data_IF_388994188090
#
_entry.id   IF_388994188090
#
_cell.length_a   1.000
_cell.length_b   1.000
_cell.length_c   1.000
_cell.angle_alpha   90.00
_cell.angle_beta   90.00
_cell.angle_gamma   90.00
#
_symmetry.space_group_name_H-M   'P 1'
#
loop_
_entity.id
_entity.type
_entity.pdbx_description
1 polymer ?
#
# COMPACT_ATOMS: atom_id res chain seq x y z
N UNK A 1 -18.03 -13.13 8.78
CA UNK A 1 -17.14 -12.01 7.77
C UNK A 1 -16.57 -12.68 6.44
N UNK A 2 -17.76 -13.07 5.52
CA UNK A 2 -17.21 -13.64 3.64
C UNK A 2 -16.38 -13.03 3.28
N UNK A 3 -15.55 -13.77 3.23
CA UNK A 3 -13.82 -13.35 3.02
C UNK A 3 -14.41 -12.83 1.14
N UNK A 4 -14.10 -11.83 0.71
CA UNK A 4 -14.13 -11.36 -0.44
C UNK A 4 -13.32 -12.06 -1.32
N UNK A 5 -13.37 -12.98 -2.25
CA UNK A 5 -12.54 -13.43 -3.56
C UNK A 5 -12.11 -12.97 -4.10
N UNK A 6 -12.57 -11.34 -4.56
CA UNK A 6 -12.00 -10.75 -5.85
C UNK A 6 -11.28 -9.72 -5.17
N UNK A 7 -10.36 -9.39 -3.63
CA UNK A 7 -9.36 -8.46 -3.51
C UNK A 7 -8.23 -9.05 -4.10
N UNK A 8 -7.62 -7.73 -3.81
CA UNK A 8 -6.10 -8.74 -4.00
C UNK A 8 -5.39 -8.95 -2.42
N UNK A 9 -4.49 -10.24 -2.17
CA UNK A 9 -3.98 -10.79 -1.14
C UNK A 9 -2.77 -10.85 -1.83
N UNK A 10 -1.65 -10.51 -0.59
CA UNK A 10 0.23 -10.69 -0.46
C UNK A 10 -0.31 -12.63 -0.59
N UNK A 11 0.80 -12.60 -1.39
CA UNK A 11 0.92 -13.84 -2.02
C UNK A 11 2.74 -14.26 -1.71
N UNK A 12 3.21 -13.72 -2.11
CA UNK A 12 5.08 -13.72 -1.92
C UNK A 12 5.42 -12.72 -1.39
N UNK A 13 6.24 -12.54 -0.88
CA UNK A 13 7.24 -11.34 -0.54
C UNK A 13 8.81 -11.74 -0.64
N UNK A 14 9.91 -11.18 -1.22
CA UNK A 14 11.09 -11.48 -0.79
C UNK A 14 12.04 -10.25 -0.64
N UNK A 15 12.88 -10.34 -1.06
CA UNK A 15 14.48 -9.74 -0.29
C UNK A 15 15.78 -10.32 -1.30
N UNK A 16 16.25 -9.30 -1.86
CA UNK A 16 17.25 -9.66 -2.94
C UNK A 16 18.26 -8.72 -2.55
N UNK A 17 19.71 -9.10 -1.91
CA UNK A 17 20.75 -8.17 -1.55
C UNK A 17 20.47 -7.20 -0.32
N UNK A 18 19.67 -7.38 0.21
CA UNK A 18 19.34 -6.30 1.43
C UNK A 18 19.71 -7.22 2.63
N UNK A 19 20.29 -5.97 3.51
CA UNK A 19 20.81 -6.94 4.92
C UNK A 19 21.53 -8.10 4.94
N UNK A 20 21.44 -8.79 5.60
CA UNK A 20 21.82 -10.04 5.80
C UNK A 20 21.41 -11.06 5.13
N UNK A 21 20.19 -10.86 3.93
CA UNK A 21 19.35 -11.53 2.94
C UNK A 21 20.75 -10.89 1.40
N UNK A 22 21.29 -12.81 1.29
CA UNK A 22 21.32 -12.48 -0.17
C UNK A 22 20.31 -13.17 -1.30
N UNK A 23 19.60 -14.05 -1.15
CA UNK A 23 18.02 -14.11 -1.91
C UNK A 23 17.19 -14.86 -0.53
N UNK A 24 15.95 -14.32 -0.43
CA UNK A 24 14.59 -14.62 0.29
C UNK A 24 13.52 -14.60 0.05
N UNK A 25 12.90 -15.71 -0.18
CA UNK A 25 11.36 -15.23 -0.75
C UNK A 25 10.46 -16.26 0.43
N UNK A 26 9.43 -15.23 1.04
CA UNK A 26 8.49 -15.55 1.99
C UNK A 26 6.91 -15.54 1.25
N UNK A 27 6.53 -16.97 1.22
CA UNK A 27 5.40 -17.69 1.02
C UNK A 27 4.16 -17.05 2.11
N UNK A 28 2.89 -16.60 1.45
CA UNK A 28 2.11 -16.20 2.25
C UNK A 28 0.82 -17.03 1.75
N UNK A 29 0.32 -17.48 3.21
CA UNK A 29 -0.96 -17.99 3.23
C UNK A 29 -2.20 -17.65 3.57
N UNK A 30 -2.40 -17.74 2.41
CA UNK A 30 -3.92 -16.29 2.15
C UNK A 30 -3.98 -14.94 3.02
N UNK A 31 -3.12 -14.79 2.72
CA UNK A 31 -2.24 -13.33 3.04
C UNK A 31 -2.11 -12.81 4.30
N UNK A 32 -1.66 -13.87 4.99
CA UNK A 32 -0.92 -13.84 6.13
C UNK A 32 0.19 -14.88 6.10
N UNK A 33 1.28 -14.13 7.23
CA UNK A 33 2.81 -14.96 7.02
C UNK A 33 3.14 -14.67 8.32
N UNK A 34 3.48 -15.95 8.77
CA UNK A 34 4.25 -16.34 10.48
C UNK A 34 5.51 -16.74 10.07
N UNK A 35 6.44 -15.47 10.76
CA UNK A 35 8.01 -15.50 11.46
C UNK A 35 8.18 -16.07 12.42
N UNK A 36 9.11 -17.42 12.69
CA UNK A 36 9.07 -18.22 13.48
C UNK A 36 10.56 -17.88 13.91
N UNK A 37 10.97 -18.50 15.14
CA UNK A 37 12.46 -18.27 14.89
C UNK A 37 13.14 -17.30 16.63
N UNK A 38 14.16 -17.55 17.05
CA UNK A 38 15.01 -17.16 18.24
C UNK A 38 15.05 -15.49 17.97
N UNK A 39 15.12 -14.96 19.59
CA UNK A 39 14.78 -13.44 19.92
C UNK A 39 16.55 -13.14 18.86
N UNK A 40 16.19 -12.23 18.55
CA UNK A 40 17.41 -11.51 17.24
C UNK A 40 17.61 -12.09 15.85
N UNK A 41 16.74 -12.92 15.80
CA UNK A 41 16.67 -13.75 14.36
C UNK A 41 16.27 -13.18 13.13
N UNK A 42 16.23 -11.73 13.00
CA UNK A 42 15.49 -10.67 12.02
C UNK A 42 14.48 -10.79 11.68
N UNK A 43 12.97 -11.54 12.58
CA UNK A 43 11.53 -11.34 12.21
C UNK A 43 11.32 -10.25 11.74
N UNK A 44 11.14 -9.10 13.22
CA UNK A 44 10.51 -7.78 12.78
C UNK A 44 11.35 -6.84 11.76
N UNK A 45 12.70 -7.00 11.72
CA UNK A 45 13.61 -6.48 10.99
C UNK A 45 12.69 -6.70 9.28
N UNK A 46 12.35 -7.58 9.15
CA UNK A 46 12.01 -8.20 7.51
C UNK A 46 11.03 -8.17 7.85
N UNK A 47 9.79 -7.80 8.44
CA UNK A 47 8.46 -7.31 8.53
C UNK A 47 8.41 -5.62 7.89
N UNK A 48 9.61 -5.23 9.01
CA UNK A 48 9.72 -3.85 9.16
C UNK A 48 10.21 -3.30 7.51
N UNK A 49 11.07 -3.74 6.96
CA UNK A 49 11.50 -3.84 5.69
C UNK A 49 11.08 -3.67 4.32
N UNK A 50 10.22 -4.76 4.52
CA UNK A 50 8.94 -5.22 3.63
C UNK A 50 7.43 -4.17 3.34
N UNK A 51 6.91 -4.30 4.50
CA UNK A 51 5.86 -3.71 4.76
C UNK A 51 5.54 -2.73 5.63
N UNK A 52 4.70 -1.51 5.50
CA UNK A 52 4.26 -1.58 4.16
C UNK A 52 4.77 -0.24 3.47
N UNK A 53 6.45 -0.75 3.43
CA UNK A 53 7.53 0.47 2.90
C UNK A 53 7.02 -0.17 1.23
N UNK A 54 7.70 -1.11 0.99
CA UNK A 54 7.26 -1.63 -0.22
C UNK A 54 5.69 -1.19 -1.69
N UNK A 55 4.62 -0.86 -0.51
CA UNK A 55 3.40 -0.27 -0.64
C UNK A 55 3.14 0.61 -1.53
N UNK A 56 4.61 1.78 -1.05
CA UNK A 56 4.00 3.33 -0.75
C UNK A 56 6.01 3.70 -1.10
N UNK A 57 6.96 3.02 -1.01
CA UNK A 57 7.87 3.48 -1.68
C UNK A 57 9.22 4.77 -0.69
N UNK A 58 8.19 4.81 0.36
CA UNK A 58 8.67 5.84 1.69
C UNK A 58 9.34 5.63 2.19
N UNK A 59 10.73 6.11 2.40
CA UNK A 59 11.76 5.71 2.85
C UNK A 59 11.61 6.66 4.52
N UNK A 60 10.86 7.69 4.35
CA UNK A 60 10.96 8.37 5.62
C UNK A 60 10.22 7.55 6.84
N UNK A 61 9.06 6.47 6.54
CA UNK A 61 8.03 6.03 7.02
C UNK A 61 8.93 4.60 7.45
N UNK A 62 10.29 4.30 6.67
CA UNK A 62 10.57 2.94 7.54
C UNK A 62 10.97 3.16 9.02
N UNK A 63 11.32 4.02 9.32
CA UNK A 63 11.70 4.48 11.08
C UNK A 63 10.61 4.21 11.56
N UNK A 64 10.20 3.39 12.79
CA UNK A 64 9.61 3.71 14.30
C UNK A 64 10.04 4.92 14.84
N UNK A 65 11.77 5.32 14.99
CA UNK A 65 12.28 6.05 16.03
C UNK A 65 12.50 7.22 15.29
N UNK A 66 12.37 7.83 14.59
CA UNK A 66 12.31 9.49 14.07
C UNK A 66 13.97 9.91 13.41
N UNK A 67 14.89 8.78 13.01
CA UNK A 67 16.20 8.80 12.62
C UNK A 67 16.13 8.54 11.16
N UNK A 68 15.63 10.07 10.44
CA UNK A 68 15.26 10.17 8.72
C UNK A 68 16.76 9.61 7.95
N UNK A 69 16.60 8.79 6.63
CA UNK A 69 17.53 7.93 5.78
C UNK A 69 18.50 6.82 6.56
N UNK A 70 18.78 7.39 8.05
CA UNK A 70 19.78 6.39 8.36
C UNK A 70 19.57 4.80 8.10
N UNK A 71 18.08 4.32 8.34
CA UNK A 71 17.89 2.77 8.46
C UNK A 71 17.85 2.13 7.05
N UNK A 72 17.86 2.42 6.38
CA UNK A 72 17.88 2.32 4.53
C UNK A 72 19.13 1.96 4.11
N UNK A 73 19.86 3.18 4.98
CA UNK A 73 21.62 2.83 4.58
C UNK A 73 22.17 2.09 5.42
N UNK A 74 21.56 1.69 6.54
CA UNK A 74 21.84 0.51 7.42
C UNK A 74 21.69 -0.24 6.94
N UNK A 75 20.70 -0.86 6.46
CA UNK A 75 20.36 -2.04 5.36
C UNK A 75 20.97 -2.74 4.50
N UNK A 76 21.72 -1.32 3.71
CA UNK A 76 22.60 -1.52 2.79
C UNK A 76 24.07 -1.42 3.06
N UNK A 77 24.52 -1.79 4.09
CA UNK A 77 25.67 -1.13 4.60
C UNK A 77 25.94 -2.40 6.08
N UNK A 78 25.14 -2.72 6.72
CA UNK A 78 25.49 -3.88 7.66
C UNK A 78 25.24 -5.39 7.10
N UNK A 79 26.71 -5.85 7.68
CA UNK A 79 26.86 -6.97 6.43
C UNK A 79 27.26 -6.77 4.85
N UNK A 80 27.66 -5.61 4.64
CA UNK A 80 28.03 -5.46 3.56
C UNK A 80 29.64 -6.16 3.20
N UNK A 81 30.17 -7.02 2.63
CA UNK A 81 31.52 -7.19 2.42
C UNK A 81 32.52 -6.52 1.07
N UNK A 82 32.12 -5.48 1.55
CA UNK A 82 32.92 -4.77 0.23
C UNK A 82 32.71 -3.47 0.29
N UNK A 83 33.52 -2.49 -0.51
CA UNK A 83 33.53 -0.92 -0.80
C UNK A 83 32.74 -0.95 -2.52
N UNK A 84 31.82 0.29 -2.65
CA UNK A 84 31.55 0.39 -3.49
C UNK A 84 30.47 0.64 -3.81
N UNK A 85 29.42 0.20 -4.94
CA UNK A 85 28.15 0.24 -4.88
C UNK A 85 27.35 -1.06 -4.73
N UNK A 86 26.19 -0.62 -3.70
CA UNK A 86 25.63 -2.57 -3.60
C UNK A 86 24.13 -2.12 -4.13
N UNK A 87 23.69 -2.52 -4.64
CA UNK A 87 22.20 -2.75 -5.02
C UNK A 87 21.81 -3.61 -4.84
N UNK A 88 20.51 -4.21 -4.55
CA UNK A 88 19.06 -4.95 -3.77
C UNK A 88 17.93 -4.60 -3.78
N UNK A 89 16.77 -5.19 -3.71
CA UNK A 89 15.66 -5.21 -4.21
C UNK A 89 14.70 -5.86 -2.83
N UNK A 90 13.68 -5.29 -2.83
CA UNK A 90 12.48 -5.25 -2.08
C UNK A 90 10.78 -5.61 -2.73
N UNK A 91 10.04 -6.80 -2.78
CA UNK A 91 9.30 -6.87 -3.27
C UNK A 91 8.47 -7.85 -2.59
N UNK A 92 6.91 -7.50 -3.16
CA UNK A 92 5.08 -8.16 -2.53
C UNK A 92 4.84 -8.62 -3.94
N UNK A 93 4.46 -10.07 -3.77
CA UNK A 93 3.68 -10.47 -5.22
C UNK A 93 2.22 -10.29 -4.50
N UNK A 94 1.28 -10.02 -4.82
CA UNK A 94 -0.54 -10.15 -4.51
C UNK A 94 -1.38 -10.52 -5.83
N UNK A 95 -1.97 -11.37 -5.43
CA UNK A 95 -2.97 -11.59 -6.75
C UNK A 95 -4.54 -12.31 -6.06
N UNK A 96 -5.30 -11.84 -7.11
CA UNK A 96 -6.91 -11.83 -7.30
C UNK A 96 -7.23 -13.32 -8.17
N UNK A 97 -8.75 -13.59 -7.47
CA UNK A 97 -9.60 -13.77 -8.55
C UNK A 97 -10.87 -13.24 -8.80
N UNK A 98 -10.72 -12.68 -10.29
CA UNK A 98 -11.85 -11.89 -10.65
C UNK A 98 -13.31 -12.72 -10.29
N UNK A 99 -14.14 -12.34 -11.18
CA UNK A 99 -15.86 -12.71 -10.95
C UNK A 99 -15.79 -13.98 -12.35
N UNK A 100 -15.09 -13.90 -13.02
CA UNK A 100 -14.98 -14.85 -14.13
C UNK A 100 -14.02 -15.95 -14.08
N UNK A 101 -13.28 -16.02 -12.44
CA UNK A 101 -12.22 -17.37 -12.14
C UNK A 101 -10.92 -16.81 -12.34
N UNK A 102 -11.07 -15.79 -13.33
CA UNK A 102 -9.13 -15.36 -14.10
C UNK A 102 -8.19 -14.89 -12.40
N UNK A 103 -6.92 -15.80 -12.29
CA UNK A 103 -6.47 -15.10 -11.35
C UNK A 103 -5.35 -14.37 -12.04
N UNK A 104 -5.62 -12.89 -11.29
CA UNK A 104 -4.41 -12.06 -11.51
C UNK A 104 -3.50 -11.80 -10.89
N UNK A 105 -2.11 -11.54 -11.07
CA UNK A 105 -1.08 -11.09 -10.21
C UNK A 105 -0.24 -9.77 -10.40
N UNK A 106 -0.15 -9.26 -9.26
CA UNK A 106 0.73 -7.77 -9.10
C UNK A 106 1.82 -7.99 -8.66
N UNK A 107 3.03 -7.36 -8.85
CA UNK A 107 4.19 -7.61 -8.22
C UNK A 107 4.59 -5.96 -7.93
N UNK A 108 4.81 -5.83 -6.83
CA UNK A 108 5.24 -4.35 -6.33
C UNK A 108 6.98 -4.82 -5.68
N UNK A 109 8.13 -3.55 -6.23
CA UNK A 109 8.85 -3.30 -5.59
C UNK A 109 9.88 -2.26 -5.77
N UNK A 110 10.74 -2.03 -5.13
CA UNK A 110 11.86 -1.34 -4.72
C UNK A 110 13.01 -1.70 -4.74
N UNK A 111 13.73 -1.04 -5.57
CA UNK A 111 15.51 -1.29 -5.84
C UNK A 111 16.23 -0.26 -4.71
N UNK A 112 16.94 -0.69 -4.28
CA UNK A 112 18.17 0.12 -3.68
C UNK A 112 19.23 0.56 -4.15
N UNK A 113 19.86 1.32 -4.23
CA UNK A 113 21.63 1.55 -4.25
C UNK A 113 22.02 1.99 -2.97
N UNK A 114 22.66 1.67 -3.15
CA UNK A 114 23.62 2.11 -2.05
C UNK A 114 25.26 2.73 -2.40
N UNK A 115 25.79 3.85 -2.39
CA UNK A 115 26.92 4.38 -3.13
C UNK A 115 27.88 4.63 -1.88
N UNK A 116 29.24 3.94 -1.39
CA UNK A 116 30.32 4.48 -0.18
C UNK A 116 30.54 5.72 -0.73
N UNK A 117 30.97 6.56 -1.73
CA UNK A 117 31.54 7.29 -2.23
C UNK A 117 30.24 8.67 -1.67
N UNK A 118 29.22 7.77 -1.94
CA UNK A 118 28.40 9.06 -1.57
C UNK A 118 27.64 9.13 -0.36
N UNK A 119 27.99 8.22 -0.07
CA UNK A 119 27.91 8.15 1.78
C UNK A 119 26.07 8.17 1.87
N UNK A 120 25.32 7.52 0.75
CA UNK A 120 24.19 7.75 0.57
C UNK A 120 23.14 6.47 -0.06
N UNK A 121 22.05 5.94 0.33
CA UNK A 121 21.03 5.22 -0.35
C UNK A 121 19.77 5.94 -1.21
N UNK A 122 19.92 5.21 -2.61
CA UNK A 122 18.55 5.63 -2.94
C UNK A 122 17.73 4.78 -3.43
N UNK A 123 16.09 5.29 -3.94
CA UNK A 123 15.51 3.89 -4.33
C UNK A 123 14.87 4.50 -5.82
N UNK A 124 14.31 3.12 -6.49
CA UNK A 124 13.56 3.73 -7.42
C UNK A 124 12.39 2.60 -7.04
N UNK A 125 11.26 2.74 -7.47
CA UNK A 125 9.70 2.03 -7.63
C UNK A 125 9.48 0.92 -9.02
N UNK A 126 8.54 0.20 -8.79
CA UNK A 126 8.17 -0.87 -9.86
C UNK A 126 7.07 -1.15 -9.64
N UNK A 127 5.98 -1.41 -10.56
CA UNK A 127 5.01 -2.65 -10.71
C UNK A 127 5.05 -3.16 -11.82
N UNK A 128 5.04 -4.48 -11.79
CA UNK A 128 4.45 -5.28 -12.91
C UNK A 128 3.28 -5.90 -13.11
N UNK A 129 2.22 -6.56 -13.94
CA UNK A 129 1.17 -7.25 -14.03
C UNK A 129 0.98 -8.36 -14.13
N UNK A 130 2.55 -9.05 -13.05
CA UNK A 130 2.77 -10.42 -13.37
C UNK A 130 3.56 -10.86 -12.35
N UNK A 131 3.72 -12.19 -11.76
CA UNK A 131 4.43 -12.42 -10.32
C UNK A 131 6.16 -11.60 -10.98
N UNK A 132 6.39 -12.24 -9.83
CA UNK A 132 8.13 -11.40 -9.67
C UNK A 132 9.14 -12.01 -10.80
N UNK A 133 9.92 -10.47 -11.47
CA UNK A 133 10.62 -10.56 -12.67
C UNK A 133 11.89 -11.54 -12.08
N UNK A 134 12.58 -11.58 -13.15
CA UNK A 134 14.43 -11.82 -12.42
C UNK A 134 14.90 -10.95 -12.37
N UNK A 135 15.34 -10.55 -10.92
CA UNK A 135 15.93 -9.31 -10.71
C UNK A 135 17.35 -9.23 -10.30
N UNK A 136 18.21 -10.19 -11.15
CA UNK A 136 19.68 -10.32 -11.12
C UNK A 136 19.82 -10.32 -12.97
N UNK A 137 21.07 -10.50 -12.99
CA UNK A 137 21.58 -10.65 -14.17
C UNK A 137 21.99 -12.32 -14.12
N UNK A 138 22.22 -12.75 -15.21
CA UNK A 138 23.26 -14.23 -14.74
C UNK A 138 23.85 -14.52 -14.44
N UNK A 139 24.72 -13.98 -14.18
CA UNK A 139 25.61 -13.95 -12.65
C UNK A 139 25.34 -13.93 -11.45
N UNK A 140 23.95 -13.86 -11.16
CA UNK A 140 23.69 -13.47 -9.76
C UNK A 140 23.70 -11.77 -9.27
N UNK A 141 24.31 -11.06 -9.87
CA UNK A 141 24.50 -9.20 -9.72
C UNK A 141 22.67 -8.78 -9.75
N UNK A 142 22.50 -8.10 -8.76
CA UNK A 142 21.02 -7.62 -9.26
C UNK A 142 21.15 -6.68 -9.54
N UNK A 143 19.68 -6.74 -10.72
CA UNK A 143 19.76 -5.58 -11.65
C UNK A 143 20.25 -4.19 -11.37
N UNK A 144 21.18 -3.33 -12.30
CA UNK A 144 20.97 -1.80 -11.60
C UNK A 144 19.44 -1.26 -12.41
N UNK A 145 19.12 -0.42 -11.90
CA UNK A 145 18.02 0.82 -12.09
C UNK A 145 17.35 0.96 -13.72
N UNK A 146 18.48 1.28 -14.74
CA UNK A 146 18.60 1.09 -16.05
C UNK A 146 17.84 -0.48 -16.44
N UNK A 147 18.16 -1.14 -16.06
CA UNK A 147 17.86 -3.20 -16.53
C UNK A 147 16.71 -3.39 -16.19
N UNK A 148 16.46 -2.90 -14.62
CA UNK A 148 15.27 -3.10 -14.42
C UNK A 148 13.80 -2.24 -14.60
N UNK A 149 14.19 -0.97 -15.20
CA UNK A 149 13.41 -0.10 -16.18
C UNK A 149 13.09 -0.80 -17.50
N UNK A 150 14.46 -1.43 -18.27
CA UNK A 150 14.02 -1.91 -19.37
C UNK A 150 13.14 -3.47 -19.24
N UNK A 151 13.32 -4.52 -17.89
CA UNK A 151 12.49 -5.28 -17.67
C UNK A 151 11.13 -4.84 -17.71
N UNK A 152 10.75 -4.31 -16.66
CA UNK A 152 9.79 -3.88 -16.20
C UNK A 152 8.79 -3.26 -17.62
N UNK A 153 9.31 -2.59 -18.10
CA UNK A 153 8.77 -2.01 -19.46
C UNK A 153 8.56 -3.35 -20.07
N UNK A 154 9.86 -4.09 -20.47
CA UNK A 154 8.91 -5.27 -21.31
C UNK A 154 8.00 -6.15 -20.82
N UNK A 155 7.73 -6.20 -19.90
CA UNK A 155 6.36 -7.15 -18.76
C UNK A 155 5.31 -6.18 -18.77
N UNK A 156 5.20 -4.82 -19.54
CA UNK A 156 4.18 -3.87 -19.27
C UNK A 156 3.80 -3.44 -18.11
N UNK A 157 4.81 -3.70 -16.74
CA UNK A 157 4.81 -2.74 -16.17
C UNK A 157 5.14 -0.72 -15.94
N UNK A 158 5.54 -0.58 -14.49
CA UNK A 158 5.81 0.81 -14.44
C UNK A 158 6.79 1.35 -13.97
N UNK A 159 7.69 2.18 -14.21
CA UNK A 159 8.52 2.37 -13.02
C UNK A 159 8.81 3.74 -12.43
N UNK A 160 8.74 3.59 -11.13
CA UNK A 160 9.64 5.94 -10.95
C UNK A 160 10.06 5.81 -9.75
N UNK A 161 10.61 7.03 -10.02
CA UNK A 161 11.77 7.56 -9.30
C UNK A 161 11.39 8.63 -8.09
N UNK A 162 10.19 8.54 -7.94
CA UNK A 162 9.22 9.35 -6.81
C UNK A 162 8.77 8.59 -5.98
N UNK A 163 8.45 8.50 -4.35
CA UNK A 163 7.52 7.61 -4.12
C UNK A 163 6.07 8.60 -4.15
N UNK A 164 5.63 9.59 -4.04
CA UNK A 164 4.60 9.62 -4.07
C UNK A 164 3.68 9.31 -5.43
N UNK A 165 4.27 9.49 -6.99
CA UNK A 165 3.76 8.65 -7.77
C UNK A 165 3.80 7.50 -7.75
N UNK A 166 4.36 6.63 -7.60
CA UNK A 166 4.29 5.02 -6.59
C UNK A 166 3.08 5.09 -6.16
N UNK A 167 3.26 5.68 -5.06
CA UNK A 167 1.78 5.56 -4.61
C UNK A 167 0.73 5.74 -4.65
N UNK A 168 0.67 6.51 -5.68
CA UNK A 168 -0.46 7.17 -6.37
C UNK A 168 -1.03 5.90 -7.40
N UNK A 169 -0.03 5.26 -7.76
CA UNK A 169 -0.47 4.18 -9.10
C UNK A 169 -0.97 2.99 -8.24
N UNK A 170 0.19 2.79 -6.94
CA UNK A 170 -0.08 1.54 -6.38
C UNK A 170 -1.73 1.51 -5.24
N UNK A 171 -2.24 2.23 -5.55
CA UNK A 171 -3.22 3.03 -4.08
C UNK A 171 -4.60 2.78 -5.38
N UNK A 172 -4.72 3.36 -6.43
CA UNK A 172 -5.16 2.96 -7.64
C UNK A 172 -5.29 1.98 -8.05
N UNK A 173 -3.93 0.49 -8.43
CA UNK A 173 -4.36 -0.20 -8.93
C UNK A 173 -4.45 -1.56 -8.60
N UNK A 174 -4.06 -1.66 -6.61
CA UNK A 174 -4.13 -2.79 -5.55
C UNK A 174 -5.70 -2.16 -5.12
N UNK A 175 -6.16 -1.28 -4.87
CA UNK A 175 -7.29 -0.96 -3.80
C UNK A 175 -8.17 0.03 -4.50
N UNK A 176 -8.38 -0.01 -6.12
CA UNK A 176 -8.89 1.27 -6.43
C UNK A 176 -9.27 2.80 -6.15
N UNK A 177 -7.84 3.52 -4.68
CA UNK A 177 -8.74 4.40 -3.56
C UNK A 177 -7.61 5.20 -4.34
N UNK A 178 -8.26 6.80 -3.92
CA UNK A 178 -7.73 8.02 -4.89
C UNK A 178 -6.66 8.19 -3.25
N UNK A 179 -5.78 8.98 -4.30
CA UNK A 179 -4.23 9.43 -3.09
C UNK A 179 -3.95 9.44 -1.49
N UNK A 180 -5.38 10.28 -1.33
CA UNK A 180 -5.34 10.44 0.07
C UNK A 180 -6.23 9.54 1.31
N UNK A 181 -7.50 8.58 0.30
CA UNK A 181 -7.95 7.43 1.29
C UNK A 181 -6.46 6.20 1.18
N UNK A 182 -5.99 6.30 0.13
CA UNK A 182 -4.72 5.61 -0.02
C UNK A 182 -3.51 5.67 1.75
N UNK A 183 -3.07 6.64 1.35
CA UNK A 183 -2.73 7.55 2.24
C UNK A 183 -2.77 7.35 4.09
N UNK A 184 -4.12 7.32 3.88
CA UNK A 184 -4.78 7.17 5.39
C UNK A 184 -5.31 5.97 5.81
N UNK A 185 -5.24 4.85 4.70
CA UNK A 185 -5.02 3.04 4.81
C UNK A 185 -3.62 3.17 5.32
N UNK A 186 -2.42 3.50 4.41
CA UNK A 186 -0.83 3.57 4.69
C UNK A 186 -0.56 3.56 6.19
N UNK A 187 -1.51 4.90 6.43
CA UNK A 187 -1.24 5.46 8.25
C UNK A 187 -1.52 4.78 8.86
N UNK A 188 -2.43 4.02 9.15
CA UNK A 188 -3.24 2.65 10.09
C UNK A 188 -2.32 1.86 9.97
N UNK A 189 -1.71 1.34 8.54
CA UNK A 189 -0.75 0.11 8.82
C UNK A 189 0.36 0.05 9.41
N UNK A 190 0.90 1.46 9.17
CA UNK A 190 2.01 1.83 10.06
C UNK A 190 2.00 2.36 11.05
N UNK A 191 0.72 2.34 11.85
CA UNK A 191 -0.17 2.54 13.28
C UNK A 191 0.17 0.91 13.78
N UNK A 192 -0.48 0.22 13.18
CA UNK A 192 -0.72 -1.03 13.13
C UNK A 192 0.85 -2.06 13.36
N UNK A 193 1.84 -1.55 12.91
CA UNK A 193 3.25 -1.95 13.10
C UNK A 193 3.74 -1.45 14.37
N UNK A 194 3.46 -0.31 15.24
CA UNK A 194 4.31 -0.28 16.49
C UNK A 194 4.08 -1.56 17.43
N UNK A 195 5.28 -1.28 17.93
CA UNK A 195 4.84 -2.68 19.16
C UNK A 195 4.19 -1.96 20.64
N UNK A 196 3.73 -2.79 20.92
CA UNK A 196 2.78 -2.63 22.00
C UNK A 196 1.37 -1.94 21.58
N UNK A 197 0.85 -1.74 20.42
CA UNK A 197 -0.84 -1.57 20.69
C UNK A 197 -1.40 -1.96 21.43
N UNK A 198 -1.46 -3.49 21.90
CA UNK A 198 -1.89 -4.17 22.61
C UNK A 198 -1.52 -3.51 23.87
N UNK A 199 -0.93 -3.19 24.76
CA UNK A 199 -0.74 -2.45 26.06
C UNK A 199 -0.87 -0.78 26.09
N UNK A 200 -0.88 -0.32 25.13
CA UNK A 200 -1.21 1.37 24.69
C UNK A 200 -2.57 1.58 24.44
N UNK A 201 -3.29 0.74 23.70
CA UNK A 201 -4.75 0.71 23.41
C UNK A 201 -5.58 1.74 23.68
N UNK A 202 -5.00 3.16 23.90
CA UNK A 202 -6.57 4.23 24.13
C UNK A 202 -7.42 3.92 23.16
N UNK A 203 -8.49 3.29 23.90
CA UNK A 203 -9.92 3.23 22.41
C UNK A 203 -10.31 4.68 21.72
N UNK A 204 -9.84 5.53 22.62
CA UNK A 204 -10.44 6.87 21.91
C UNK A 204 -9.72 7.42 20.79
N UNK A 205 -8.21 7.26 20.72
CA UNK A 205 -7.45 7.33 19.90
C UNK A 205 -7.74 6.69 18.55
N UNK A 206 -7.78 5.19 18.88
CA UNK A 206 -8.32 4.25 17.68
C UNK A 206 -9.78 4.56 17.13
N UNK A 207 -10.48 5.24 18.06
CA UNK A 207 -12.16 5.52 17.43
C UNK A 207 -11.82 6.74 16.80
N UNK A 208 -11.11 7.83 17.01
CA UNK A 208 -10.74 8.58 16.33
C UNK A 208 -9.86 8.92 15.14
N UNK A 209 -8.88 7.77 14.95
CA UNK A 209 -8.36 7.86 14.00
C UNK A 209 -9.14 6.61 13.06
N UNK A 210 -9.86 5.57 13.25
CA UNK A 210 -11.06 5.38 12.46
C UNK A 210 -11.94 6.24 11.69
N UNK A 211 -12.17 7.11 12.55
CA UNK A 211 -13.20 8.05 11.95
C UNK A 211 -12.10 9.00 11.23
N UNK A 212 -10.78 9.21 11.22
CA UNK A 212 -10.23 10.20 10.19
C UNK A 212 -10.14 9.01 9.37
N UNK A 213 -10.32 8.19 9.04
CA UNK A 213 -9.41 6.87 8.40
C UNK A 213 -11.29 6.60 7.22
N UNK A 214 -12.03 6.94 7.46
CA UNK A 214 -13.01 6.62 6.92
C UNK A 214 -13.12 7.47 6.09
N UNK A 215 -13.46 7.17 4.86
CA UNK A 215 -13.36 8.09 3.47
C UNK A 215 -14.63 9.08 3.65
N UNK A 216 -13.80 10.04 3.14
CA UNK A 216 -14.78 11.52 3.27
C UNK A 216 -16.42 10.88 2.41
N UNK A 217 -17.18 11.52 2.80
CA UNK A 217 -18.57 11.04 2.70
C UNK A 217 -18.57 11.28 0.75
N UNK A 218 -18.54 10.51 0.06
CA UNK A 218 -19.04 10.32 -1.69
C UNK A 218 -20.35 11.79 -1.57
N UNK A 219 -19.04 12.92 -2.26
CA UNK A 219 -20.11 14.07 -2.06
C UNK A 219 -21.07 14.15 -3.67
N UNK A 220 -21.58 13.39 -4.44
CA UNK A 220 -22.44 12.65 -5.16
C UNK A 220 -22.91 12.20 -4.88
N UNK A 221 -23.03 11.22 -3.40
CA UNK A 221 -23.76 10.62 -2.92
C UNK A 221 -24.80 11.44 -2.51
N UNK A 222 -23.98 12.36 -1.17
CA UNK A 222 -24.70 13.61 -0.34
C UNK A 222 -25.61 14.67 -1.55
N UNK A 223 -24.60 14.61 -2.54
CA UNK A 223 -25.61 15.75 -3.77
C UNK A 223 -26.71 14.99 -4.07
N UNK A 224 -27.02 14.15 -4.23
CA UNK A 224 -28.07 13.30 -5.08
C UNK A 224 -29.20 13.03 -3.43
N UNK A 225 -28.55 12.52 -2.75
CA UNK A 225 -29.77 12.83 -1.63
C UNK A 225 -30.47 13.85 -1.16
N UNK A 226 -29.38 15.24 -1.22
CA UNK A 226 -30.18 15.91 -0.85
C UNK A 226 -30.90 16.79 -2.40
N UNK A 227 -30.78 16.69 -3.30
CA UNK A 227 -32.10 16.76 -4.49
C UNK A 227 -32.66 15.87 -4.08
N UNK A 228 -32.94 14.42 -3.96
CA UNK A 228 -34.54 13.64 -3.37
C UNK A 228 -34.84 14.33 -1.98
N UNK A 229 -33.74 14.71 -1.43
CA UNK A 229 -34.50 15.71 -0.10
C UNK A 229 -35.73 16.98 -0.54
N UNK A 230 -35.41 18.01 -1.59
CA UNK A 230 -35.39 18.89 -2.46
C UNK A 230 -37.15 18.54 -2.92
N UNK A 231 -36.61 17.28 -3.61
CA UNK A 231 -37.88 16.57 -4.47
C UNK A 231 -38.92 16.39 -3.42
N UNK A 232 -38.71 15.29 -2.51
CA UNK A 232 -39.67 15.32 -1.30
C UNK A 232 -40.31 16.40 -0.87
N UNK A 233 -39.97 17.59 -0.55
CA UNK A 233 -40.23 18.71 0.54
C UNK A 233 -41.46 19.29 -0.96
N UNK A 234 -41.09 19.71 -2.44
CA UNK A 234 -41.68 20.07 -2.85
C UNK A 234 -42.82 19.31 -3.54
N UNK A 235 -42.89 18.21 -3.28
CA UNK A 235 -44.14 16.91 -3.30
C UNK A 235 -45.05 16.83 -2.05
N UNK A 236 -44.36 17.31 -1.12
CA UNK A 236 -44.97 17.86 0.42
C UNK A 236 -45.50 18.68 0.33
N UNK A 237 -45.23 20.32 -0.34
CA UNK A 237 -45.59 21.36 -0.77
C UNK A 237 -46.83 21.74 -1.18
N UNK A 238 -46.58 20.55 -2.73
CA UNK A 238 -47.81 20.16 -3.30
C UNK A 238 -48.97 20.05 -2.49
N UNK A 239 -48.47 18.63 -2.21
CA UNK A 239 -50.12 17.82 -1.94
C UNK A 239 -50.60 19.11 -0.85
N UNK A 240 -49.83 19.69 0.21
CA UNK A 240 -50.62 20.51 0.90
C UNK A 240 -51.60 21.37 0.41
N UNK A 241 -50.50 22.51 -0.43
CA UNK A 241 -51.65 23.43 -1.74
C UNK A 241 -52.98 22.75 -2.21
N UNK A 242 -52.83 21.19 -2.68
CA UNK A 242 -54.01 20.75 -3.43
C UNK A 242 -54.76 20.20 -2.54
N UNK A 243 -54.10 19.61 -0.79
CA UNK A 243 -55.06 19.82 0.36
C UNK A 243 -55.93 20.95 0.66
N UNK A 244 -55.65 21.70 0.57
CA UNK A 244 -56.02 22.85 1.15
C UNK A 244 -57.16 23.54 -0.06
N UNK A 245 -56.83 23.85 -1.25
CA UNK A 245 -58.19 23.90 -2.21
C UNK A 245 -58.80 22.99 -2.62
N UNK A 246 -58.63 21.62 -1.97
CA UNK A 246 -59.85 20.70 -1.53
C UNK A 246 -60.52 20.95 -0.71
N UNK A 247 -60.35 21.57 0.35
CA UNK A 247 -60.79 21.93 1.28
C UNK A 247 -61.82 23.21 1.00
N UNK A 248 -60.94 23.93 0.17
CA UNK A 248 -61.80 25.20 0.22
C UNK A 248 -63.18 24.95 -0.86
N UNK A 249 -62.89 24.66 -1.76
CA UNK A 249 -64.15 23.85 -2.58
C UNK A 249 -65.29 23.28 -1.90
N UNK A 250 -64.82 22.33 -1.16
CA UNK A 250 -65.36 21.50 0.14
C UNK A 250 -66.53 22.47 0.79
N UNK A 251 -66.19 24.05 0.72
CA UNK A 251 -66.91 24.77 1.98
C UNK A 251 -67.76 25.92 1.01
N UNK A 252 -67.86 25.54 -0.45
CA UNK A 252 -68.65 25.85 -1.56
C UNK A 252 -69.93 24.88 -1.36
#
# INVERSE_FOLDING_TARGET
MSRDPHRFRLTRAGVLNVWQYDEQVFDFADGRLLLRGTNGAGKSKTLEMLLPFVLDGDKARMTATGRQGSQLLWLMTDGATGGGTRTGYLWVELARTDAAGERHVVTCGVGIRHSTSARQATTWQFTVPTGVPDLAETDGTPLSAPRCRELVAGLGGHSFDAPRAYKEHVGQLLFGLPAHAYDDLLRLLYWLRQPQIGEDLDPARLVEMLDEALPALDQDAVRQVGEAFDELAEHGARLERLAAGAEAVAVF
#
